data_IF_344636000725
#
_entry.id   IF_344636000725
#
_cell.length_a   1.000
_cell.length_b   1.000
_cell.length_c   1.000
_cell.angle_alpha   90.00
_cell.angle_beta   90.00
_cell.angle_gamma   90.00
#
_symmetry.space_group_name_H-M   'P 1'
#
loop_
_entity.id
_entity.type
_entity.pdbx_description
1 polymer ?
#
# COMPACT_ATOMS: atom_id res chain seq x y z
N UNK A 1 14.47 75.30 26.32
CA UNK A 1 13.45 74.36 27.13
C UNK A 1 12.73 73.79 25.63
N UNK A 2 11.89 75.10 25.01
CA UNK A 2 10.42 74.10 24.53
C UNK A 2 11.09 73.92 23.24
N UNK A 3 12.19 74.09 22.41
CA UNK A 3 12.84 73.59 21.40
C UNK A 3 13.31 72.17 21.44
N UNK A 4 13.37 71.82 22.54
CA UNK A 4 14.45 70.65 22.69
C UNK A 4 12.84 69.54 22.84
N UNK A 5 11.89 69.52 23.28
CA UNK A 5 10.77 69.43 24.12
C UNK A 5 10.08 68.04 22.10
N UNK A 6 10.22 69.72 21.35
CA UNK A 6 9.79 69.37 20.19
C UNK A 6 10.94 68.19 19.14
N UNK A 7 11.60 68.17 19.41
CA UNK A 7 12.81 67.41 18.86
C UNK A 7 12.35 66.05 19.25
N UNK A 8 12.17 65.99 20.47
CA UNK A 8 12.24 64.38 21.17
C UNK A 8 11.28 63.54 20.67
N UNK A 9 9.85 64.57 20.20
CA UNK A 9 8.80 64.43 20.11
C UNK A 9 8.46 64.30 18.85
N UNK A 10 9.41 64.67 17.43
CA UNK A 10 9.62 64.09 16.27
C UNK A 10 10.42 62.85 15.93
N UNK A 11 10.97 62.81 17.20
CA UNK A 11 11.94 61.35 16.72
C UNK A 11 10.99 59.85 17.23
N UNK A 12 10.43 60.27 18.04
CA UNK A 12 9.26 59.37 18.78
C UNK A 12 8.36 58.95 17.54
N UNK A 13 7.96 59.83 16.78
CA UNK A 13 6.62 59.57 15.57
C UNK A 13 7.59 59.18 14.47
N UNK A 14 8.67 59.03 14.17
CA UNK A 14 9.52 58.40 13.22
C UNK A 14 9.60 57.10 13.04
N UNK A 15 10.06 57.12 14.76
CA UNK A 15 9.93 55.15 15.10
C UNK A 15 9.01 54.35 14.96
N UNK A 16 7.95 55.29 14.71
CA UNK A 16 6.49 54.53 14.79
C UNK A 16 5.67 54.65 13.15
N UNK A 17 6.62 54.55 12.13
CA UNK A 17 6.49 54.09 10.36
C UNK A 17 7.46 53.06 10.45
N UNK A 18 8.44 53.00 11.18
CA UNK A 18 9.35 51.75 10.87
C UNK A 18 8.67 50.20 10.77
N UNK A 19 6.96 50.28 10.58
CA UNK A 19 6.59 49.08 10.52
C UNK A 19 6.72 48.20 8.87
N UNK A 20 7.57 47.48 8.85
CA UNK A 20 8.36 46.98 7.60
C UNK A 20 7.31 46.41 7.35
N UNK A 21 6.96 46.29 6.03
CA UNK A 21 5.85 44.91 5.71
C UNK A 21 6.77 43.95 5.32
N UNK A 22 5.72 42.84 5.80
CA UNK A 22 6.24 41.23 6.12
C UNK A 22 5.68 41.22 4.61
N UNK A 23 6.81 40.74 3.88
CA UNK A 23 6.52 39.99 2.85
C UNK A 23 5.56 39.08 2.90
N UNK A 24 4.36 38.75 2.49
CA UNK A 24 3.60 37.72 2.41
C UNK A 24 5.16 36.74 1.94
N UNK A 25 5.26 35.50 2.68
CA UNK A 25 5.76 34.20 2.67
C UNK A 25 4.51 33.85 1.25
N UNK A 26 5.04 33.86 0.10
CA UNK A 26 4.04 33.21 -0.59
C UNK A 26 4.44 31.93 -0.20
N UNK A 27 3.42 31.10 -0.05
CA UNK A 27 2.89 30.15 0.57
C UNK A 27 3.49 29.09 -0.83
N UNK A 28 4.81 28.98 -0.84
CA UNK A 28 5.81 27.95 -1.72
C UNK A 28 4.68 26.22 -1.13
N UNK A 29 3.76 26.02 -1.70
CA UNK A 29 3.11 24.80 -1.96
C UNK A 29 4.46 23.90 -1.76
N UNK A 30 4.93 22.85 -1.22
CA UNK A 30 6.05 21.92 -1.42
C UNK A 30 5.59 20.60 -2.17
N UNK A 31 5.73 20.15 -3.54
CA UNK A 31 5.18 19.47 -4.24
C UNK A 31 5.99 18.35 -4.31
N UNK A 32 7.00 18.13 -3.33
CA UNK A 32 8.28 16.82 -3.37
C UNK A 32 7.35 15.54 -2.22
N UNK A 33 8.19 14.79 -1.95
CA UNK A 33 7.86 13.89 -0.96
C UNK A 33 7.97 14.30 0.53
N UNK A 34 6.66 13.68 1.61
CA UNK A 34 6.72 14.32 2.51
C UNK A 34 7.90 13.81 3.43
N UNK A 35 8.30 12.55 3.45
CA UNK A 35 9.39 11.46 3.54
C UNK A 35 9.77 10.65 2.89
N UNK A 36 10.82 9.94 3.01
CA UNK A 36 11.40 8.87 2.67
C UNK A 36 12.25 7.89 3.62
N UNK A 37 11.74 6.50 3.61
CA UNK A 37 12.49 5.49 4.32
C UNK A 37 12.70 4.48 3.71
N UNK A 38 13.71 4.01 3.90
CA UNK A 38 14.41 2.81 3.87
C UNK A 38 14.39 1.95 4.63
N UNK A 39 14.55 0.61 4.42
CA UNK A 39 14.58 -0.70 5.14
C UNK A 39 13.27 -1.29 5.89
N UNK A 40 12.33 -0.93 5.35
CA UNK A 40 10.85 -1.24 5.95
C UNK A 40 10.08 -2.62 6.20
N UNK A 41 10.63 -3.15 7.14
CA UNK A 41 9.57 -4.49 7.77
C UNK A 41 9.17 -4.05 9.11
N UNK A 42 7.78 -4.21 8.66
CA UNK A 42 6.36 -4.01 9.60
C UNK A 42 5.40 -5.17 9.94
N UNK A 43 5.38 -4.88 11.14
CA UNK A 43 4.16 -5.90 11.49
C UNK A 43 2.19 -5.42 11.57
N UNK A 44 1.86 -5.97 10.75
CA UNK A 44 0.54 -5.38 11.02
C UNK A 44 -0.52 -6.40 11.52
N UNK A 45 -0.66 -5.89 13.07
CA UNK A 45 -1.27 -6.96 14.51
C UNK A 45 -2.48 -6.24 14.42
N UNK A 46 -3.64 -7.03 15.12
CA UNK A 46 -5.09 -7.54 15.24
C UNK A 46 -5.10 -8.30 16.46
N UNK A 47 -5.69 -7.67 17.99
CA UNK A 47 -5.52 -7.95 18.96
C UNK A 47 -4.40 -8.88 19.83
N UNK A 48 -3.04 -8.47 19.46
CA UNK A 48 -1.91 -8.71 19.88
C UNK A 48 -1.56 -9.49 18.56
N UNK A 49 -1.96 -10.27 17.75
CA UNK A 49 -1.41 -11.01 16.85
C UNK A 49 -1.22 -10.76 15.60
N UNK A 50 -0.14 -11.16 14.80
CA UNK A 50 0.27 -10.89 13.83
C UNK A 50 -0.48 -11.15 12.73
N UNK A 51 -1.48 -10.49 11.61
CA UNK A 51 -2.20 -10.70 10.70
C UNK A 51 -1.32 -10.61 9.42
N UNK A 52 -0.09 -9.79 9.11
CA UNK A 52 0.77 -9.19 7.71
C UNK A 52 2.19 -9.00 8.38
N UNK A 53 2.97 -9.72 7.94
CA UNK A 53 4.42 -8.59 7.89
C UNK A 53 4.42 -8.38 6.37
N UNK A 54 4.88 -6.76 6.36
CA UNK A 54 5.49 -6.05 5.37
C UNK A 54 6.63 -6.12 5.10
N UNK A 55 7.52 -6.30 4.03
CA UNK A 55 8.91 -5.48 4.03
C UNK A 55 9.20 -5.87 2.48
N UNK A 56 9.94 -4.08 1.89
CA UNK A 56 10.15 -3.52 1.07
C UNK A 56 11.27 -2.56 1.20
N UNK A 57 11.75 -2.30 0.44
CA UNK A 57 13.21 -1.51 0.48
C UNK A 57 12.68 -0.03 0.41
N UNK A 58 12.07 0.33 0.11
CA UNK A 58 11.92 1.95 -0.15
C UNK A 58 9.97 2.17 0.14
N UNK A 59 10.08 3.04 1.19
CA UNK A 59 8.93 4.21 1.54
C UNK A 59 8.71 5.32 1.00
N UNK A 60 8.53 5.92 0.08
CA UNK A 60 8.11 7.46 -0.13
C UNK A 60 6.82 8.00 0.19
N UNK A 61 6.11 8.94 1.18
CA UNK A 61 5.31 9.47 1.46
C UNK A 61 4.90 10.78 0.77
N UNK A 62 3.80 10.81 0.23
CA UNK A 62 3.17 11.66 -0.92
C UNK A 62 2.79 13.11 0.01
N UNK A 63 2.42 14.18 -0.04
CA UNK A 63 2.20 15.14 1.35
C UNK A 63 0.01 14.87 1.40
N UNK A 64 -0.49 13.80 0.41
CA UNK A 64 -1.72 13.65 0.55
C UNK A 64 -1.30 12.22 2.21
N UNK A 65 -0.24 12.20 2.23
CA UNK A 65 -0.33 10.95 3.16
C UNK A 65 -0.29 9.56 2.09
N UNK A 66 -0.62 9.58 1.16
CA UNK A 66 0.16 8.15 0.26
C UNK A 66 1.05 7.75 0.62
N UNK A 67 1.56 6.65 0.06
CA UNK A 67 2.91 5.96 0.45
C UNK A 67 2.98 5.23 -0.73
N UNK A 68 3.92 5.57 -1.71
CA UNK A 68 4.70 4.74 -2.90
C UNK A 68 5.42 3.92 -2.31
N UNK A 69 5.73 2.85 -2.51
CA UNK A 69 6.91 1.56 -2.64
C UNK A 69 7.20 0.93 -3.94
N UNK A 70 8.33 2.46 -4.36
CA UNK A 70 9.07 1.46 -5.61
C UNK A 70 9.42 0.24 -5.90
N UNK A 71 9.86 -0.29 -5.11
CA UNK A 71 10.58 -1.36 -5.15
C UNK A 71 9.56 -2.77 -4.65
N UNK A 72 10.43 -3.75 -4.95
CA UNK A 72 9.60 -4.80 -4.43
C UNK A 72 8.86 -5.06 -3.16
N UNK A 73 8.15 -5.22 -3.15
CA UNK A 73 7.43 -5.52 -1.64
C UNK A 73 6.35 -7.16 -1.30
N UNK A 74 6.85 -7.48 -0.85
CA UNK A 74 6.92 -8.67 0.02
C UNK A 74 5.66 -9.00 1.66
N UNK A 75 4.89 -9.51 1.15
CA UNK A 75 3.96 -9.89 2.49
C UNK A 75 3.45 -11.00 2.80
N UNK A 76 3.77 -11.67 4.08
CA UNK A 76 3.26 -12.96 4.79
C UNK A 76 2.01 -12.69 5.38
N UNK A 77 0.77 -13.10 5.20
CA UNK A 77 -0.52 -13.51 6.01
C UNK A 77 -0.26 -14.41 7.09
N UNK A 78 -0.85 -14.48 8.30
CA UNK A 78 -0.16 -15.36 8.62
C UNK A 78 -2.28 -15.88 9.49
N UNK A 79 -2.32 -17.02 9.66
CA UNK A 79 -3.33 -17.63 10.60
C UNK A 79 -3.49 -17.25 12.04
N UNK A 80 -4.16 -17.26 12.63
CA UNK A 80 -4.73 -17.20 14.39
C UNK A 80 -3.44 -17.76 15.10
N UNK A 81 -3.08 -18.81 14.56
CA UNK A 81 -1.93 -19.10 15.24
C UNK A 81 -0.63 -18.97 14.85
N UNK A 82 -0.32 -18.27 13.47
CA UNK A 82 0.51 -17.68 13.70
C UNK A 82 1.67 -18.76 12.58
N UNK A 83 0.97 -19.12 11.96
CA UNK A 83 1.38 -20.00 11.05
C UNK A 83 1.16 -18.94 9.10
N UNK A 84 2.09 -19.29 8.79
CA UNK A 84 2.20 -18.24 7.20
C UNK A 84 1.10 -19.38 6.52
N UNK A 85 -0.51 -18.44 6.02
CA UNK A 85 -1.35 -19.12 4.97
C UNK A 85 -0.58 -18.82 3.42
N UNK A 86 -0.43 -17.37 3.18
CA UNK A 86 0.13 -16.97 1.94
C UNK A 86 1.30 -16.24 2.23
N UNK A 87 2.32 -15.87 0.82
CA UNK A 87 3.26 -15.03 0.74
C UNK A 87 2.94 -14.48 -0.16
N UNK A 88 3.33 -13.28 -0.51
CA UNK A 88 2.94 -12.40 -1.73
C UNK A 88 3.87 -11.26 -2.17
N UNK A 89 3.81 -11.42 -3.22
CA UNK A 89 5.36 -10.59 -4.06
C UNK A 89 4.45 -9.88 -5.16
N UNK A 90 5.07 -8.27 -5.48
CA UNK A 90 5.23 -7.85 -6.07
C UNK A 90 6.06 -6.79 -6.28
N UNK A 91 6.19 -5.95 -7.94
CA UNK A 91 7.75 -5.50 -8.41
C UNK A 91 7.23 -4.19 -7.37
N UNK A 92 6.25 -3.14 -7.08
CA UNK A 92 5.55 -2.20 -6.72
C UNK A 92 5.11 -2.20 -5.80
N UNK A 93 4.32 -1.14 -5.26
CA UNK A 93 3.02 -1.12 -4.50
C UNK A 93 2.84 0.90 -4.02
N UNK A 94 1.09 0.68 -3.82
CA UNK A 94 1.07 1.77 -3.71
C UNK A 94 -0.40 1.80 -2.37
N UNK A 95 -0.04 2.27 -1.70
CA UNK A 95 -0.98 2.75 -0.29
C UNK A 95 -2.01 3.71 -0.91
N UNK A 96 -3.37 3.35 -0.70
CA UNK A 96 -3.95 4.98 -0.31
C UNK A 96 -4.82 4.91 0.79
N UNK A 97 -4.52 6.40 1.26
CA UNK A 97 -4.79 6.62 2.83
C UNK A 97 -6.53 6.44 2.80
N UNK A 98 -7.00 7.48 1.88
CA UNK A 98 -7.95 8.00 1.46
C UNK A 98 -9.37 6.82 1.68
N UNK A 99 -8.82 5.08 0.87
CA UNK A 99 -9.58 3.96 1.23
C UNK A 99 -9.04 3.24 2.12
N UNK A 100 -7.90 3.26 2.45
CA UNK A 100 -7.13 2.31 3.24
C UNK A 100 -6.63 0.89 2.74
N UNK A 101 -6.30 1.17 1.27
CA UNK A 101 -5.91 0.03 0.22
C UNK A 101 -4.50 0.14 0.02
N UNK A 102 -3.96 -0.96 0.02
CA UNK A 102 -2.70 -1.32 -0.99
C UNK A 102 -2.90 -1.63 -2.07
N UNK A 103 -2.24 -1.28 -3.09
CA UNK A 103 -2.71 -1.89 -4.98
C UNK A 103 -0.99 -1.96 -4.71
N UNK A 104 -1.06 -4.02 -5.17
CA UNK A 104 0.36 -4.14 -5.48
C UNK A 104 0.48 -4.24 -7.22
N UNK A 105 1.65 -4.23 -7.61
CA UNK A 105 1.73 -4.29 -8.98
C UNK A 105 3.00 -4.90 -10.14
N UNK A 106 2.85 -5.40 -11.20
CA UNK A 106 3.88 -6.02 -11.57
C UNK A 106 4.18 -7.15 -11.62
N UNK A 107 4.29 -8.03 -12.10
CA UNK A 107 4.76 -9.24 -11.71
C UNK A 107 4.00 -10.04 -10.44
N UNK A 108 2.62 -9.79 -10.07
CA UNK A 108 2.57 -9.89 -8.63
C UNK A 108 2.33 -11.59 -8.88
N UNK A 109 2.66 -12.25 -7.70
CA UNK A 109 2.85 -13.61 -7.31
C UNK A 109 2.60 -14.00 -6.13
N UNK A 110 1.16 -14.51 -5.55
CA UNK A 110 0.61 -15.25 -4.80
C UNK A 110 0.86 -17.01 -4.72
N UNK A 111 1.92 -16.88 -3.10
CA UNK A 111 1.66 -18.35 -2.76
C UNK A 111 0.79 -18.83 -1.72
N UNK A 112 0.03 -19.43 -2.10
CA UNK A 112 -1.38 -20.05 -1.28
C UNK A 112 -0.45 -21.14 -0.57
N UNK A 113 -0.40 -21.04 0.50
CA UNK A 113 0.68 -22.56 1.49
C UNK A 113 -0.48 -23.32 2.12
N UNK A 114 -1.79 -22.76 2.17
CA UNK A 114 -2.77 -23.71 2.48
C UNK A 114 -3.17 -24.65 1.41
N UNK A 115 -2.87 -24.24 0.27
CA UNK A 115 -3.85 -25.30 -0.81
C UNK A 115 -2.85 -25.70 -1.81
N UNK A 116 -1.46 -24.91 -1.57
CA UNK A 116 -0.15 -25.82 -2.40
C UNK A 116 -0.12 -25.35 -3.75
N UNK A 117 -1.04 -23.79 -4.11
CA UNK A 117 -1.35 -23.01 -5.72
C UNK A 117 -0.56 -21.81 -5.29
N UNK A 118 0.13 -21.72 -6.74
CA UNK A 118 0.68 -20.55 -6.86
C UNK A 118 -0.06 -19.65 -8.04
N UNK A 119 -0.48 -18.67 -8.04
CA UNK A 119 -1.47 -17.40 -8.27
C UNK A 119 -0.77 -16.60 -9.24
N UNK A 120 -0.97 -16.10 -10.26
CA UNK A 120 -0.13 -14.97 -11.13
C UNK A 120 -1.14 -13.87 -11.78
N UNK A 121 -0.84 -12.72 -11.39
CA UNK A 121 -1.63 -11.41 -11.88
C UNK A 121 -0.62 -10.81 -11.97
N UNK A 122 -1.18 -9.55 -12.80
CA UNK A 122 -0.32 -8.27 -13.13
C UNK A 122 -0.32 -7.01 -12.11
N UNK A 123 -1.78 -7.27 -11.06
CA UNK A 123 -2.05 -6.63 -9.65
C UNK A 123 -3.27 -7.30 -8.87
N UNK A 124 -3.20 -6.49 -7.61
CA UNK A 124 -3.82 -7.18 -7.33
C UNK A 124 -4.37 -5.28 -5.82
N UNK A 125 -5.38 -5.83 -5.51
CA UNK A 125 -5.53 -4.73 -4.02
C UNK A 125 -5.91 -5.29 -3.08
N UNK A 126 -5.42 -5.15 -1.59
CA UNK A 126 -5.51 -5.34 -0.75
C UNK A 126 -6.31 -4.45 0.18
N UNK A 127 -7.40 -4.82 0.48
CA UNK A 127 -8.33 -3.66 1.91
C UNK A 127 -8.48 -4.48 3.13
N UNK A 128 -7.27 -3.81 3.92
CA UNK A 128 -7.31 -4.63 5.66
C UNK A 128 -8.64 -4.67 6.07
N UNK A 129 -9.27 -3.49 6.36
CA UNK A 129 -10.62 -3.50 6.63
C UNK A 129 -11.44 -4.19 6.87
N UNK A 130 -11.43 -4.74 5.62
CA UNK A 130 -12.01 -5.90 5.00
C UNK A 130 -11.59 -7.03 4.80
N UNK A 131 -10.61 -7.48 5.07
CA UNK A 131 -10.16 -8.54 5.43
C UNK A 131 -9.83 -9.05 3.71
N UNK A 132 -10.03 -8.36 2.69
CA UNK A 132 -10.38 -8.88 1.42
C UNK A 132 -9.01 -8.75 0.80
N UNK A 133 -8.34 -9.33 -0.64
CA UNK A 133 -7.97 -9.20 -1.56
C UNK A 133 -9.04 -9.73 -2.86
N UNK A 134 -8.46 -8.28 -4.19
CA UNK A 134 -9.26 -8.55 -5.41
C UNK A 134 -8.41 -8.09 -6.51
N UNK A 135 -8.70 -8.86 -7.72
CA UNK A 135 -8.39 -8.23 -8.70
C UNK A 135 -9.02 -7.85 -10.06
N UNK A 136 -9.22 -7.08 -10.85
CA UNK A 136 -10.22 -7.23 -12.49
C UNK A 136 -9.12 -7.81 -13.20
N UNK A 137 -7.91 -8.51 -12.74
CA UNK A 137 -7.03 -8.38 -14.03
C UNK A 137 -6.67 -10.29 -14.31
N UNK A 138 -6.35 -10.43 -15.53
CA UNK A 138 -6.09 -12.02 -16.07
C UNK A 138 -5.55 -12.35 -14.57
N UNK A 139 -5.92 -13.90 -14.45
CA UNK A 139 -5.25 -14.31 -13.48
C UNK A 139 -5.24 -16.14 -14.25
N UNK A 140 -4.00 -16.68 -13.06
CA UNK A 140 -3.49 -17.89 -14.10
C UNK A 140 -3.10 -18.26 -12.30
N UNK A 141 -4.03 -19.83 -12.24
CA UNK A 141 -3.27 -20.21 -10.80
C UNK A 141 -3.13 -21.75 -11.23
N UNK A 142 -1.70 -22.19 -10.49
CA UNK A 142 -1.00 -23.38 -11.05
C UNK A 142 -1.03 -24.12 -9.65
N UNK A 143 -2.58 -25.72 -9.53
CA UNK A 143 -2.11 -26.38 -8.31
C UNK A 143 -1.19 -27.39 -8.78
N UNK A 144 -1.44 -28.59 -8.37
CA UNK A 144 -0.30 -29.63 -8.14
C UNK A 144 -0.65 -30.14 -9.72
N UNK A 145 -2.04 -30.28 -9.82
CA UNK A 145 -2.31 -31.14 -11.27
C UNK A 145 -3.25 -29.98 -12.45
N UNK A 146 -3.29 -28.86 -12.49
CA UNK A 146 -4.19 -28.17 -13.05
C UNK A 146 -3.49 -26.80 -13.30
N UNK A 147 -4.09 -26.07 -14.16
CA UNK A 147 -3.67 -25.06 -14.84
C UNK A 147 -4.89 -23.93 -15.05
N UNK A 148 -5.42 -23.30 -14.05
CA UNK A 148 -6.70 -22.64 -14.05
C UNK A 148 -6.21 -21.12 -14.60
N UNK A 149 -6.93 -20.53 -15.64
CA UNK A 149 -6.88 -19.32 -16.57
C UNK A 149 -8.39 -18.54 -16.02
N UNK A 150 -8.29 -17.20 -15.84
CA UNK A 150 -9.70 -16.68 -15.47
C UNK A 150 -8.84 -14.66 -15.44
N UNK A 151 -10.51 -14.00 -15.50
CA UNK A 151 -10.43 -12.86 -14.99
C UNK A 151 -11.09 -12.29 -14.26
N UNK A 152 -10.78 -11.62 -13.35
CA UNK A 152 -11.55 -11.25 -11.64
C UNK A 152 -11.14 -12.52 -11.16
N UNK A 153 -10.41 -12.54 -9.59
CA UNK A 153 -10.16 -12.59 -8.67
C UNK A 153 -10.92 -12.18 -7.42
N UNK A 154 -11.07 -12.81 -6.43
CA UNK A 154 -12.45 -12.47 -4.84
C UNK A 154 -11.76 -13.27 -4.37
N UNK A 155 -10.75 -13.33 -3.30
CA UNK A 155 -10.58 -13.93 -1.90
C UNK A 155 -9.86 -13.21 -0.81
N UNK A 156 -10.59 -14.13 0.56
CA UNK A 156 -9.94 -13.45 1.66
C UNK A 156 -8.81 -13.30 2.01
N UNK A 157 -8.07 -12.37 2.83
CA UNK A 157 -7.24 -12.09 2.65
C UNK A 157 -5.66 -13.35 2.90
N UNK A 158 -6.05 -14.29 3.68
CA UNK A 158 -5.21 -15.22 3.77
C UNK A 158 -5.43 -16.47 2.91
N UNK A 159 -5.90 -16.54 1.71
CA UNK A 159 -6.23 -16.83 0.55
C UNK A 159 -7.46 -18.38 1.11
N UNK A 160 -8.14 -18.70 2.25
CA UNK A 160 -8.63 -19.75 2.52
C UNK A 160 -10.04 -19.74 1.81
N UNK A 161 -10.48 -19.06 1.18
CA UNK A 161 -11.78 -18.62 0.22
C UNK A 161 -11.09 -17.92 -0.46
N UNK A 162 -11.70 -18.23 -2.22
CA UNK A 162 -10.94 -17.54 -3.26
C UNK A 162 -12.01 -17.82 -4.67
N UNK A 163 -12.55 -16.92 -5.44
CA UNK A 163 -13.34 -16.96 -6.37
C UNK A 163 -12.76 -16.70 -7.72
N UNK A 164 -12.69 -17.00 -8.80
CA UNK A 164 -12.74 -16.30 -10.14
C UNK A 164 -14.30 -15.71 -10.64
N UNK A 165 -13.97 -14.84 -11.55
CA UNK A 165 -15.34 -14.27 -12.13
C UNK A 165 -15.61 -14.80 -13.47
N UNK A 166 -14.74 -14.90 -14.30
CA UNK A 166 -14.78 -15.48 -15.23
C UNK A 166 -13.47 -16.58 -15.70
N UNK A 167 -13.64 -17.93 -15.58
CA UNK A 167 -12.94 -18.97 -16.05
C UNK A 167 -12.47 -18.83 -17.86
N UNK A 168 -11.55 -18.80 -17.76
CA UNK A 168 -11.09 -18.92 -19.61
C UNK A 168 -10.55 -20.87 -19.74
N UNK A 169 -9.84 -20.74 -20.59
CA UNK A 169 -9.04 -21.67 -21.02
C UNK A 169 -7.97 -22.27 -20.28
N UNK A 170 -8.64 -23.48 -19.22
CA UNK A 170 -8.34 -23.91 -17.98
C UNK A 170 -7.74 -25.47 -19.13
N UNK A 171 -6.62 -25.84 -18.06
CA UNK A 171 -5.97 -27.34 -18.34
C UNK A 171 -6.13 -27.86 -17.06
N UNK A 172 -7.44 -29.11 -17.12
CA UNK A 172 -8.05 -29.94 -15.41
C UNK A 172 -7.76 -31.16 -15.67
N UNK A 173 -6.74 -31.76 -14.66
CA UNK A 173 -6.43 -33.06 -15.38
C UNK A 173 -7.76 -33.81 -14.62
N UNK A 174 -8.13 -34.94 -14.75
CA UNK A 174 -8.94 -35.49 -14.39
C UNK A 174 -8.56 -36.70 -14.00
N UNK A 175 -8.67 -36.92 -12.39
CA UNK A 175 -8.16 -38.09 -12.02
C UNK A 175 -8.71 -39.36 -12.36
N UNK A 176 -8.57 -40.19 -13.25
CA UNK A 176 -9.85 -41.50 -13.62
C UNK A 176 -10.06 -41.92 -12.06
N UNK A 177 -11.60 -42.11 -11.59
CA UNK A 177 -11.51 -42.70 -11.23
C UNK A 177 -11.69 -44.53 -10.68
N UNK A 178 -11.14 -45.32 -10.34
CA UNK A 178 -10.50 -46.90 -10.33
C UNK A 178 -12.12 -46.96 -11.11
N UNK A 179 -12.01 -47.84 -12.10
CA UNK A 179 -13.30 -48.48 -12.54
C UNK A 179 -13.28 -49.43 -11.78
N UNK A 180 -14.26 -50.00 -11.02
CA UNK A 180 -14.53 -51.33 -10.39
C UNK A 180 -15.19 -52.65 -11.12
#
# INVERSE_FOLDING_TARGET
>A
MRQLRIVYLFGWVVCLLACSESKKAENLVYKGSKSELSGIDMIYSDSARAIVRMVTETQITSPIEDRIYPKEMKLWFYDKLGNVTSIIRGDSAHYFRQTNSYKLMGHVVINNQLKGELINTDEFTWLPGEKRIFTDRPVSIKTRTDLIHGVGLDAAQDFSTYSLRHVTNSVLTVDELPVN
#
